data_IF_676554676198
#
_entry.id   IF_676554676198
#
_cell.length_a   1.000
_cell.length_b   1.000
_cell.length_c   1.000
_cell.angle_alpha   90.00
_cell.angle_beta   90.00
_cell.angle_gamma   90.00
#
_symmetry.space_group_name_H-M   'P 1'
#
loop_
_entity.id
_entity.type
_entity.pdbx_description
1 polymer ?
#
# COMPACT_ATOMS: atom_id res chain seq x y z
N UNK A 1 -39.30 28.70 44.92
CA UNK A 1 -39.00 28.17 43.99
C UNK A 1 -38.16 28.79 42.83
N UNK A 2 -36.43 28.39 43.15
CA UNK A 2 -35.65 28.83 42.02
C UNK A 2 -36.04 28.22 40.23
N UNK A 3 -36.31 28.76 39.69
CA UNK A 3 -36.44 28.25 38.29
C UNK A 3 -34.59 28.08 37.67
N UNK A 4 -34.30 26.86 37.96
CA UNK A 4 -32.93 25.88 37.02
C UNK A 4 -33.48 26.63 35.69
N UNK A 5 -33.21 27.57 34.76
CA UNK A 5 -32.91 27.58 34.05
C UNK A 5 -31.96 26.88 33.26
N UNK A 6 -32.12 25.26 32.82
CA UNK A 6 -30.84 24.99 32.28
C UNK A 6 -30.43 24.95 31.04
N UNK A 7 -29.55 26.35 30.83
CA UNK A 7 -29.16 26.80 29.85
C UNK A 7 -28.16 26.29 29.36
N UNK A 8 -27.41 25.02 29.66
CA UNK A 8 -26.03 24.81 29.94
C UNK A 8 -25.99 23.54 28.31
N UNK A 9 -27.57 22.93 28.29
CA UNK A 9 -27.29 22.19 26.60
C UNK A 9 -27.21 22.93 25.01
N UNK A 10 -25.67 22.99 24.90
CA UNK A 10 -25.02 23.06 23.65
C UNK A 10 -26.09 22.25 22.67
N UNK A 11 -26.70 23.09 21.82
CA UNK A 11 -27.01 22.47 20.74
C UNK A 11 -26.53 21.42 19.90
N UNK A 12 -27.44 20.26 19.81
CA UNK A 12 -26.29 19.09 19.61
C UNK A 12 -26.13 19.46 17.93
N UNK A 13 -25.30 19.57 17.45
CA UNK A 13 -24.29 19.67 16.06
C UNK A 13 -25.14 18.75 15.23
N UNK A 14 -25.30 19.19 13.80
CA UNK A 14 -25.48 18.57 12.87
C UNK A 14 -25.19 17.33 12.43
N UNK A 15 -25.85 16.21 12.05
CA UNK A 15 -25.55 15.04 11.66
C UNK A 15 -24.34 14.95 10.79
N UNK A 16 -24.28 16.00 9.40
CA UNK A 16 -23.26 16.17 8.64
C UNK A 16 -22.17 16.79 9.44
N UNK A 17 -22.42 17.38 10.42
CA UNK A 17 -20.96 18.18 11.11
C UNK A 17 -20.34 17.01 11.89
N UNK A 18 -21.01 15.81 12.08
CA UNK A 18 -20.73 15.13 13.13
C UNK A 18 -19.83 13.75 11.87
N UNK A 19 -20.56 13.91 11.18
CA UNK A 19 -20.03 12.64 10.29
C UNK A 19 -18.86 12.99 9.40
N UNK A 20 -18.43 15.06 8.86
CA UNK A 20 -17.08 15.94 8.64
C UNK A 20 -16.27 15.28 9.98
N UNK A 21 -16.12 15.48 11.51
CA UNK A 21 -15.71 15.95 12.33
C UNK A 21 -15.35 14.41 12.60
N UNK A 22 -15.55 13.43 12.77
CA UNK A 22 -15.07 11.80 13.06
C UNK A 22 -14.64 11.27 11.68
N UNK A 23 -14.42 12.14 10.38
CA UNK A 23 -14.21 11.00 10.04
C UNK A 23 -12.59 10.60 9.38
N UNK A 24 -12.47 9.31 9.28
CA UNK A 24 -10.87 9.01 9.00
C UNK A 24 -10.51 9.55 7.82
N UNK A 25 -9.35 10.11 7.86
CA UNK A 25 -8.83 10.43 6.45
C UNK A 25 -7.26 9.73 5.91
N UNK A 26 -7.04 9.21 5.04
CA UNK A 26 -5.67 8.30 4.45
C UNK A 26 -5.58 8.88 3.15
N UNK A 27 -4.34 9.07 3.09
CA UNK A 27 -3.64 9.32 1.79
C UNK A 27 -3.75 8.37 1.05
N UNK A 28 -3.61 7.66 -0.16
CA UNK A 28 -4.01 6.74 -1.32
C UNK A 28 -3.63 7.72 -2.54
N UNK A 29 -3.06 6.28 -3.52
CA UNK A 29 -2.55 6.83 -4.93
C UNK A 29 -3.17 5.78 -5.56
N UNK A 30 -3.61 6.28 -6.47
CA UNK A 30 -4.70 5.48 -7.91
C UNK A 30 -3.95 4.41 -8.86
N UNK A 31 -3.94 3.29 -8.96
CA UNK A 31 -3.55 2.46 -9.62
C UNK A 31 -3.30 2.75 -11.01
N UNK A 32 -3.30 1.35 -11.52
CA UNK A 32 -3.25 1.06 -13.19
C UNK A 32 -4.35 0.61 -13.37
N UNK A 33 -5.46 0.41 -12.75
CA UNK A 33 -6.83 0.34 -12.83
C UNK A 33 -7.52 1.10 -12.19
N UNK A 34 -7.48 2.40 -12.99
CA UNK A 34 -7.93 3.42 -11.94
C UNK A 34 -8.61 3.24 -10.66
N UNK A 35 -8.37 2.83 -10.13
CA UNK A 35 -8.73 2.40 -8.73
C UNK A 35 -8.12 2.64 -7.47
N UNK A 36 -8.76 2.94 -6.33
CA UNK A 36 -7.86 3.21 -5.14
C UNK A 36 -8.26 2.11 -4.30
N UNK A 37 -6.85 2.08 -3.82
CA UNK A 37 -6.68 0.45 -2.42
C UNK A 37 -7.08 0.80 -1.28
N UNK A 38 -7.83 0.48 -0.67
CA UNK A 38 -8.45 1.16 0.50
C UNK A 38 -8.43 -0.23 1.54
N UNK A 39 -8.25 -0.71 2.64
CA UNK A 39 -8.61 -1.80 3.17
C UNK A 39 -8.97 -3.20 3.09
N UNK A 40 -7.56 -3.76 1.84
CA UNK A 40 -8.03 -5.02 1.09
C UNK A 40 -8.78 -4.81 0.02
N UNK A 41 -9.95 -3.50 -0.32
CA UNK A 41 -10.96 -4.02 -1.11
C UNK A 41 -10.18 -2.43 -2.46
N UNK A 42 -10.78 -2.74 -3.26
CA UNK A 42 -10.83 -1.74 -4.08
C UNK A 42 -11.45 -0.90 -4.88
N UNK A 43 -11.31 0.51 -4.97
CA UNK A 43 -12.90 1.30 -4.88
C UNK A 43 -12.76 2.46 -6.46
N UNK A 44 -13.70 2.26 -6.80
CA UNK A 44 -13.73 3.36 -8.20
C UNK A 44 -14.28 4.56 -7.61
N UNK A 45 -13.46 6.03 -8.12
CA UNK A 45 -14.29 6.87 -8.15
C UNK A 45 -15.30 7.31 -9.13
N UNK A 46 -16.47 7.98 -8.42
CA UNK A 46 -17.34 8.33 -9.30
C UNK A 46 -17.93 9.59 -9.38
N UNK A 47 -18.09 10.34 -9.80
CA UNK A 47 -18.50 11.65 -10.21
C UNK A 47 -20.56 12.12 -10.03
N UNK A 48 -21.06 12.97 -8.97
CA UNK A 48 -21.88 12.95 -9.21
C UNK A 48 -22.84 14.15 -10.33
N UNK A 49 -23.09 13.51 -11.48
CA UNK A 49 -23.44 14.41 -12.51
C UNK A 49 -25.41 14.28 -12.55
N UNK A 50 -25.84 15.39 -12.95
CA UNK A 50 -27.01 15.81 -13.16
C UNK A 50 -28.23 14.57 -13.61
N UNK A 51 -27.47 13.72 -14.59
CA UNK A 51 -27.58 12.33 -14.98
C UNK A 51 -27.51 11.04 -14.32
N UNK A 52 -27.27 11.17 -12.57
CA UNK A 52 -26.37 9.87 -12.05
C UNK A 52 -24.81 10.22 -12.29
N UNK A 53 -24.85 8.80 -11.34
CA UNK A 53 -23.38 8.90 -11.25
C UNK A 53 -22.25 8.07 -12.13
N UNK A 54 -21.25 8.65 -12.45
CA UNK A 54 -20.72 8.23 -13.46
C UNK A 54 -18.86 7.99 -13.00
N UNK A 55 -18.41 6.80 -13.43
CA UNK A 55 -16.61 6.60 -12.95
C UNK A 55 -15.58 7.58 -13.59
N UNK A 56 -15.30 8.06 -12.39
CA UNK A 56 -14.52 9.15 -13.47
C UNK A 56 -12.94 8.47 -12.95
N UNK A 57 -12.23 8.71 -14.34
CA UNK A 57 -10.91 7.67 -14.75
C UNK A 57 -9.59 8.65 -14.44
N UNK A 58 -8.77 8.44 -13.65
CA UNK A 58 -7.79 9.26 -13.56
C UNK A 58 -6.14 8.67 -13.87
N UNK A 59 -5.20 9.67 -14.18
CA UNK A 59 -3.98 8.68 -14.41
C UNK A 59 -3.40 8.28 -13.12
N UNK A 60 -2.59 6.66 -13.36
CA UNK A 60 -1.85 6.33 -12.57
C UNK A 60 -0.85 7.02 -11.45
N UNK A 61 -0.60 7.00 -10.45
CA UNK A 61 0.16 7.51 -9.40
C UNK A 61 -0.38 8.95 -9.13
N UNK A 62 -1.73 9.48 -9.13
CA UNK A 62 -2.86 10.17 -8.71
C UNK A 62 -2.66 10.23 -7.82
N UNK A 63 -2.60 11.48 -6.22
CA UNK A 63 -2.92 11.27 -5.14
C UNK A 63 -4.29 11.33 -5.23
N UNK A 64 -4.65 11.06 -4.00
CA UNK A 64 -6.01 10.66 -3.36
C UNK A 64 -5.90 11.30 -2.09
N UNK A 65 -6.92 11.52 -1.68
CA UNK A 65 -7.40 11.71 0.27
C UNK A 65 -8.68 11.05 -0.05
N UNK A 66 -8.12 9.77 0.55
CA UNK A 66 -9.72 8.97 1.10
C UNK A 66 -10.14 9.54 2.51
N UNK A 67 -11.60 9.80 2.20
CA UNK A 67 -12.15 10.36 3.82
C UNK A 67 -13.39 8.97 3.84
N UNK A 68 -13.48 8.70 5.03
CA UNK A 68 -14.23 7.83 5.50
C UNK A 68 -15.19 8.13 6.65
N UNK A 69 -16.67 8.41 6.36
CA UNK A 69 -17.42 9.11 7.39
C UNK A 69 -17.93 8.10 8.28
N UNK A 70 -18.16 8.71 8.71
CA UNK A 70 -18.80 8.49 10.02
C UNK A 70 -19.58 7.59 10.44
N UNK A 71 -20.86 7.54 9.39
CA UNK A 71 -21.77 6.43 8.77
C UNK A 71 -21.26 5.47 8.24
N UNK A 72 -19.94 5.44 7.94
CA UNK A 72 -19.33 4.59 6.58
C UNK A 72 -18.49 4.53 4.87
N UNK A 73 -19.60 6.06 4.71
CA UNK A 73 -19.19 6.59 3.40
C UNK A 73 -18.30 6.88 2.88
N UNK A 74 -17.59 5.97 1.76
CA UNK A 74 -16.44 6.56 1.52
C UNK A 74 -16.46 7.66 0.59
N UNK A 75 -15.73 8.75 0.20
CA UNK A 75 -14.93 9.77 -0.52
C UNK A 75 -13.45 9.84 -0.94
N UNK A 76 -13.65 10.36 -2.05
CA UNK A 76 -12.20 10.47 -2.58
C UNK A 76 -12.10 11.94 -2.85
N UNK A 77 -11.43 12.79 -1.98
CA UNK A 77 -10.89 14.16 -2.66
C UNK A 77 -9.79 14.06 -3.51
N UNK A 78 -9.43 14.19 -4.98
CA UNK A 78 -8.79 14.11 -5.89
C UNK A 78 -8.90 15.80 -6.59
N UNK A 79 -7.90 16.29 -6.70
CA UNK A 79 -7.10 17.60 -7.77
C UNK A 79 -8.84 18.69 -7.25
N UNK A 80 -8.88 18.78 -5.83
CA UNK A 80 -9.76 19.70 -5.09
C UNK A 80 -11.30 19.06 -5.52
N UNK A 81 -11.59 18.15 -6.13
CA UNK A 81 -12.88 17.87 -6.37
C UNK A 81 -13.21 16.67 -5.29
N UNK A 82 -14.46 16.60 -4.58
CA UNK A 82 -15.18 15.21 -4.19
C UNK A 82 -15.43 14.16 -5.11
N UNK A 83 -15.27 12.81 -4.96
CA UNK A 83 -15.83 11.61 -5.58
C UNK A 83 -16.31 10.97 -4.57
N UNK A 84 -17.46 9.94 -5.05
CA UNK A 84 -17.80 8.70 -4.22
C UNK A 84 -17.24 7.66 -4.54
N UNK A 85 -16.99 6.98 -3.48
CA UNK A 85 -15.70 5.79 -4.23
C UNK A 85 -17.30 4.60 -3.52
N UNK A 86 -17.18 3.77 -4.76
CA UNK A 86 -17.76 2.18 -5.26
C UNK A 86 -16.67 1.07 -4.96
N UNK A 87 -16.90 0.52 -4.39
CA UNK A 87 -16.11 -0.93 -4.60
C UNK A 87 -16.52 -1.77 -6.02
N UNK A 88 -15.31 -2.17 -6.20
CA UNK A 88 -15.16 -2.59 -7.64
C UNK A 88 -14.10 -4.12 -7.84
N UNK A 89 -14.88 -4.91 -7.73
CA UNK A 89 -13.79 -6.29 -8.07
C UNK A 89 -12.63 -5.89 -8.36
N UNK A 90 -11.56 -6.94 -7.55
CA UNK A 90 -10.27 -6.97 -8.92
C UNK A 90 -10.33 -7.84 -10.14
N UNK A 91 -9.82 -6.64 -10.96
CA UNK A 91 -9.56 -7.38 -12.10
C UNK A 91 -8.41 -8.40 -11.95
N UNK A 92 -8.72 -9.35 -12.79
CA UNK A 92 -7.69 -10.92 -12.57
C UNK A 92 -6.89 -10.54 -13.38
N UNK A 93 -5.54 -9.92 -13.02
CA UNK A 93 -4.17 -10.00 -14.02
C UNK A 93 -3.90 -10.55 -15.51
N UNK A 94 -4.69 -11.69 -15.25
CA UNK A 94 -5.11 -12.62 -16.73
C UNK A 94 -6.57 -12.52 -17.58
N UNK A 95 -6.19 -12.90 -18.66
CA UNK A 95 -7.22 -12.81 -19.10
C UNK A 95 -7.46 -14.09 -19.26
N UNK A 96 -8.42 -14.98 -18.86
CA UNK A 96 -8.95 -16.36 -18.96
C UNK A 96 -8.47 -17.02 -20.59
N UNK A 97 -8.98 -16.02 -21.40
CA UNK A 97 -9.59 -15.71 -22.65
C UNK A 97 -8.19 -16.45 -23.72
N UNK A 98 -7.04 -16.01 -23.08
CA UNK A 98 -5.64 -16.39 -23.97
C UNK A 98 -4.41 -17.37 -22.80
N UNK A 99 -5.26 -17.84 -21.58
CA UNK A 99 -4.45 -18.62 -20.80
C UNK A 99 -4.79 -20.31 -21.98
N UNK A 100 -3.30 -20.87 -22.20
CA UNK A 100 -3.04 -21.86 -22.56
C UNK A 100 -3.97 -22.72 -21.32
N UNK A 101 -4.47 -24.05 -22.19
CA UNK A 101 -5.68 -24.55 -21.27
C UNK A 101 -4.41 -26.12 -20.46
N UNK A 102 -3.24 -26.25 -20.55
CA UNK A 102 -2.19 -26.56 -19.71
C UNK A 102 -2.01 -25.60 -19.02
N UNK A 103 -1.79 -25.89 -17.42
CA UNK A 103 -1.05 -25.75 -16.46
C UNK A 103 0.42 -25.14 -16.82
N UNK A 104 0.62 -24.51 -16.63
CA UNK A 104 2.32 -24.48 -16.94
C UNK A 104 3.21 -25.08 -15.91
N UNK A 105 4.00 -26.43 -16.89
CA UNK A 105 5.01 -27.06 -15.71
C UNK A 105 5.23 -26.26 -14.76
N UNK A 106 5.40 -26.84 -13.64
CA UNK A 106 5.84 -26.35 -12.57
C UNK A 106 7.35 -25.88 -12.84
N UNK A 107 7.29 -24.58 -12.70
CA UNK A 107 9.01 -23.56 -13.34
C UNK A 107 9.87 -24.26 -12.21
N UNK A 108 10.73 -25.16 -12.54
CA UNK A 108 12.00 -26.00 -11.86
C UNK A 108 12.49 -24.97 -11.08
N UNK A 109 12.27 -24.78 -9.66
CA UNK A 109 13.67 -23.96 -9.16
C UNK A 109 14.80 -23.85 -8.82
N UNK A 110 15.45 -23.30 -9.97
CA UNK A 110 16.71 -23.58 -10.07
C UNK A 110 17.36 -23.83 -8.51
N UNK A 111 18.03 -24.48 -7.93
CA UNK A 111 18.58 -24.68 -6.55
C UNK A 111 19.61 -23.34 -6.33
N UNK A 112 18.97 -22.49 -5.48
CA UNK A 112 19.78 -21.45 -5.08
C UNK A 112 21.31 -21.77 -4.31
N UNK A 113 21.86 -23.13 -3.97
CA UNK A 113 22.49 -23.35 -3.48
C UNK A 113 23.74 -23.24 -4.23
N UNK A 114 24.76 -22.30 -4.05
CA UNK A 114 25.81 -22.58 -5.09
C UNK A 114 26.29 -24.16 -5.24
N UNK A 115 27.27 -23.94 -6.49
CA UNK A 115 28.17 -25.51 -6.34
C UNK A 115 28.79 -25.62 -5.52
N UNK A 116 29.55 -26.87 -5.58
CA UNK A 116 30.27 -27.26 -4.31
C UNK A 116 31.73 -26.17 -4.38
N UNK A 117 32.11 -26.02 -5.62
CA UNK A 117 33.39 -25.18 -6.42
C UNK A 117 32.72 -23.68 -6.08
N UNK A 118 32.28 -22.79 -5.96
CA UNK A 118 31.26 -21.65 -5.86
C UNK A 118 32.83 -20.47 -5.10
N UNK A 119 32.93 -19.73 -6.04
CA UNK A 119 33.86 -18.63 -5.26
C UNK A 119 33.67 -18.47 -3.58
N UNK A 120 32.20 -18.56 -3.32
CA UNK A 120 32.33 -18.53 -2.16
C UNK A 120 32.03 -18.87 -0.95
N UNK A 121 32.06 -20.61 -1.47
CA UNK A 121 32.15 -21.86 -0.41
C UNK A 121 33.74 -22.20 -0.26
N UNK A 122 34.37 -21.74 -1.36
CA UNK A 122 35.81 -22.16 -1.24
C UNK A 122 36.42 -20.85 0.10
N UNK A 123 36.41 -19.53 -0.52
CA UNK A 123 36.68 -18.42 -0.12
C UNK A 123 36.61 -18.51 1.82
N UNK A 124 35.53 -18.77 2.60
CA UNK A 124 35.25 -19.45 3.38
C UNK A 124 35.39 -20.55 4.37
N UNK A 125 35.91 -21.37 3.55
CA UNK A 125 36.57 -22.57 4.46
C UNK A 125 37.85 -23.13 4.02
N UNK A 126 38.63 -21.86 3.53
CA UNK A 126 40.31 -22.09 2.89
C UNK A 126 40.99 -22.10 4.52
N UNK A 127 41.79 -23.24 4.94
CA UNK A 127 41.80 -22.89 6.72
C UNK A 127 43.24 -22.33 6.69
N UNK A 128 43.93 -21.41 5.17
CA UNK A 128 44.57 -20.64 5.09
C UNK A 128 44.51 -19.27 5.12
N UNK A 129 43.16 -18.56 5.16
CA UNK A 129 42.88 -17.27 5.42
C UNK A 129 43.42 -17.23 6.83
N UNK A 130 43.65 -17.94 7.94
CA UNK A 130 43.51 -17.32 9.32
C UNK A 130 45.52 -16.82 9.23
N UNK A 131 46.10 -17.84 8.53
CA UNK A 131 47.88 -17.36 8.61
C UNK A 131 48.24 -16.17 8.67
N UNK A 132 47.16 -15.32 7.56
CA UNK A 132 47.64 -14.28 6.72
C UNK A 132 47.82 -12.88 7.44
N UNK A 133 46.85 -13.33 8.46
CA UNK A 133 46.83 -12.02 9.57
C UNK A 133 47.70 -12.02 10.92
N UNK A 134 48.69 -12.98 11.40
CA UNK A 134 49.64 -13.15 12.18
C UNK A 134 50.82 -12.22 11.61
N UNK A 135 51.07 -10.85 11.98
CA UNK A 135 52.20 -10.00 11.50
C UNK A 135 53.48 -11.13 12.00
N UNK A 136 54.15 -11.05 11.66
CA UNK A 136 55.46 -11.42 11.63
C UNK A 136 56.31 -9.96 12.79
N UNK A 137 56.50 -10.79 13.82
CA UNK A 137 57.31 -9.74 14.81
C UNK A 137 58.26 -8.99 13.95
N UNK A 138 58.38 -7.63 14.26
CA UNK A 138 59.67 -7.54 13.62
C UNK A 138 60.95 -7.56 14.41
N UNK A 139 61.74 -7.67 13.48
CA UNK A 139 62.88 -8.21 14.48
C UNK A 139 63.32 -6.79 14.45
N UNK A 140 64.03 -6.23 15.86
CA UNK A 140 64.54 -4.87 16.33
C UNK A 140 65.84 -4.91 15.47
N UNK A 141 65.99 -4.13 15.24
CA UNK A 141 67.25 -3.30 14.51
C UNK A 141 68.17 -3.03 15.83
N UNK A 142 69.03 -4.03 16.29
CA UNK A 142 70.41 -3.46 17.11
C UNK A 142 71.52 -3.36 16.34
N UNK A 143 71.88 -2.06 16.10
CA UNK A 143 73.14 -1.12 15.99
C UNK A 143 73.46 -0.10 15.44
#
# INVERSE_FOLDING_TARGET
EKDVQSGTFLQAPAEADINAILAVVSNRVIDAGHSIKYHNAYYQPYAQLSGGLRPKLFAKGTKALVVKAFDGTLLASIKDATYLLREVEKRSSHSKEFDPESPPAPRQRKSSTPAPDHPWRTRFLAPNVLECHIAKPREDYES
#
